data_IF_552334712479
#
_entry.id   IF_552334712479
#
_cell.length_a   1.000
_cell.length_b   1.000
_cell.length_c   1.000
_cell.angle_alpha   90.00
_cell.angle_beta   90.00
_cell.angle_gamma   90.00
#
_symmetry.space_group_name_H-M   'P 1'
#
loop_
_entity.id
_entity.type
_entity.pdbx_description
1 polymer ?
#
# COMPACT_ATOMS: atom_id res chain seq x y z
N UNK A 1 -11.07 -51.24 9.61
CA UNK A 1 -9.89 -49.87 10.04
C UNK A 1 -9.29 -49.58 8.82
N UNK A 2 -9.54 -48.79 8.37
CA UNK A 2 -8.56 -48.11 7.63
C UNK A 2 -9.09 -46.62 7.34
N UNK A 3 -8.72 -45.96 8.44
CA UNK A 3 -8.17 -44.42 8.38
C UNK A 3 -7.95 -43.34 7.29
N UNK A 4 -8.43 -42.92 6.33
CA UNK A 4 -7.67 -41.92 5.75
C UNK A 4 -8.45 -40.67 6.11
N UNK A 5 -7.95 -39.69 6.30
CA UNK A 5 -8.24 -38.25 6.95
C UNK A 5 -8.92 -37.23 5.98
N UNK A 6 -9.87 -36.97 5.94
CA UNK A 6 -10.51 -35.21 5.49
C UNK A 6 -9.68 -34.71 5.73
N UNK A 7 -8.13 -33.97 5.32
CA UNK A 7 -7.72 -32.86 5.30
C UNK A 7 -8.54 -31.70 4.79
N UNK A 8 -9.33 -31.37 5.90
CA UNK A 8 -10.01 -29.71 5.42
C UNK A 8 -9.09 -29.26 5.92
N UNK A 9 -7.71 -28.18 5.31
CA UNK A 9 -6.66 -27.85 6.03
C UNK A 9 -6.31 -26.50 5.22
N UNK A 10 -6.78 -25.28 5.75
CA UNK A 10 -6.12 -23.76 5.07
C UNK A 10 -4.80 -24.29 3.95
N UNK A 11 -5.44 -23.69 2.77
CA UNK A 11 -4.83 -22.56 1.84
C UNK A 11 -4.69 -21.37 2.59
N UNK A 12 -4.19 -21.25 3.58
CA UNK A 12 -3.92 -20.06 3.87
C UNK A 12 -2.69 -19.30 2.91
N UNK A 13 -3.38 -18.26 2.67
CA UNK A 13 -3.09 -17.46 1.48
C UNK A 13 -1.73 -16.76 1.86
N UNK A 14 -0.47 -17.44 1.10
CA UNK A 14 0.75 -17.42 1.20
C UNK A 14 0.90 -15.84 -0.02
N UNK A 15 0.08 -14.75 0.79
CA UNK A 15 -0.19 -13.67 -0.15
C UNK A 15 1.05 -12.73 0.48
N UNK A 16 1.88 -12.49 -0.96
CA UNK A 16 2.96 -12.07 -0.71
C UNK A 16 2.45 -10.15 -1.10
N UNK A 17 1.49 -9.71 -0.16
CA UNK A 17 0.86 -8.28 -0.03
C UNK A 17 0.78 -8.10 1.16
N UNK A 18 1.82 -7.38 1.50
CA UNK A 18 1.62 -6.45 3.02
C UNK A 18 0.86 -5.04 2.43
N UNK A 19 0.21 -5.07 1.41
CA UNK A 19 -0.69 -3.98 1.43
C UNK A 19 -1.81 -4.63 1.20
N UNK A 20 -3.12 -3.95 2.53
CA UNK A 20 -4.16 -4.11 2.16
C UNK A 20 -5.00 -3.87 0.92
N UNK A 21 -5.76 -4.66 0.90
CA UNK A 21 -6.66 -4.49 -0.23
C UNK A 21 -7.38 -2.70 -0.83
N UNK A 22 -7.72 -2.09 0.60
CA UNK A 22 -8.08 -1.12 0.42
C UNK A 22 -7.09 0.08 -0.43
N UNK A 23 -5.69 -0.21 0.24
CA UNK A 23 -4.21 0.52 -0.39
C UNK A 23 -4.13 0.36 -1.20
N UNK A 24 -4.48 -1.03 -2.00
CA UNK A 24 -4.12 -1.45 -3.75
C UNK A 24 -5.27 -0.67 -3.99
N UNK A 25 -6.57 0.16 -4.17
CA UNK A 25 -7.22 0.66 -5.00
C UNK A 25 -7.33 2.11 -4.51
N UNK A 26 -6.56 2.51 -3.65
CA UNK A 26 -5.47 3.77 -3.69
C UNK A 26 -4.97 4.07 -4.30
N UNK A 27 -4.19 2.64 -4.54
CA UNK A 27 -2.54 2.83 -5.60
C UNK A 27 -3.28 2.70 -6.98
N UNK A 28 -4.34 2.19 -7.38
CA UNK A 28 -4.70 1.77 -8.64
C UNK A 28 -5.57 3.23 -9.23
N UNK A 29 -5.90 3.54 -8.70
CA UNK A 29 -6.38 5.25 -8.57
C UNK A 29 -5.41 6.34 -8.93
N UNK A 30 -4.73 6.40 -8.56
CA UNK A 30 -3.45 6.91 -8.85
C UNK A 30 -2.65 6.73 -9.55
N UNK A 31 -2.62 5.22 -10.44
CA UNK A 31 -1.57 4.92 -11.47
C UNK A 31 -2.71 5.10 -12.73
N UNK A 32 -1.83 5.45 -13.78
CA UNK A 32 -2.40 5.99 -15.02
C UNK A 32 -1.19 5.49 -15.71
N UNK A 33 -1.93 4.19 -16.57
CA UNK A 33 -0.60 3.45 -17.46
C UNK A 33 0.68 3.06 -16.66
N UNK A 34 1.38 3.60 -17.18
CA UNK A 34 2.85 3.47 -16.54
C UNK A 34 3.19 4.77 -15.43
N UNK A 35 2.89 5.29 -15.04
CA UNK A 35 2.56 6.26 -13.69
C UNK A 35 1.92 5.77 -12.88
N UNK A 36 2.40 6.48 -11.78
CA UNK A 36 1.90 6.96 -10.47
C UNK A 36 1.77 8.33 -10.27
N UNK A 37 0.80 8.95 -10.34
CA UNK A 37 0.46 10.65 -10.72
C UNK A 37 1.19 10.72 -11.21
N UNK A 38 2.44 11.66 -11.27
CA UNK A 38 3.24 12.44 -12.24
C UNK A 38 4.34 11.91 -12.03
N UNK A 39 4.82 10.49 -11.65
CA UNK A 39 6.36 9.85 -11.51
C UNK A 39 5.92 8.60 -12.20
N UNK A 40 7.11 8.00 -12.53
CA UNK A 40 6.89 6.59 -13.10
C UNK A 40 6.64 5.63 -12.20
N UNK A 41 5.88 4.66 -12.62
CA UNK A 41 5.78 3.13 -11.53
C UNK A 41 7.20 3.05 -10.98
N UNK A 42 8.00 2.50 -12.12
CA UNK A 42 9.14 2.03 -11.86
C UNK A 42 10.06 2.55 -11.17
N UNK A 43 9.88 3.87 -10.82
CA UNK A 43 10.65 4.93 -10.00
C UNK A 43 10.20 5.02 -8.64
N UNK A 44 10.24 4.38 -7.81
CA UNK A 44 10.12 4.28 -6.23
C UNK A 44 10.48 5.82 -5.46
N UNK A 45 11.30 6.36 -6.03
CA UNK A 45 12.41 7.46 -5.50
C UNK A 45 11.62 8.66 -6.14
N UNK A 46 10.97 8.92 -7.00
CA UNK A 46 10.24 9.75 -8.02
C UNK A 46 8.80 9.89 -6.92
N UNK A 47 8.23 8.70 -6.49
CA UNK A 47 7.05 8.54 -6.17
C UNK A 47 6.87 8.85 -4.64
N UNK A 48 8.18 8.61 -3.70
CA UNK A 48 8.50 8.87 -2.22
C UNK A 48 8.80 10.49 -2.45
N UNK A 49 9.25 11.42 -2.90
CA UNK A 49 9.76 12.35 -3.25
C UNK A 49 8.22 13.41 -3.32
N UNK A 50 7.38 12.91 -3.74
CA UNK A 50 6.14 13.59 -4.70
C UNK A 50 5.10 13.93 -3.27
N UNK A 51 4.97 14.77 -2.45
CA UNK A 51 4.65 15.22 -1.73
C UNK A 51 3.30 15.35 -1.80
N UNK A 52 2.91 16.02 -2.91
CA UNK A 52 1.25 16.24 -3.45
C UNK A 52 0.64 14.78 -3.63
N UNK A 53 1.37 14.07 -4.04
CA UNK A 53 0.94 12.70 -4.88
C UNK A 53 0.46 11.70 -3.66
N UNK A 54 1.94 11.81 -2.70
CA UNK A 54 1.51 10.99 -0.98
C UNK A 54 0.36 11.77 -0.19
N UNK A 55 -0.03 12.94 -0.42
CA UNK A 55 -1.05 13.92 0.24
C UNK A 55 -2.02 13.17 -0.44
N UNK A 56 -2.68 12.77 -1.65
CA UNK A 56 -3.68 12.62 -2.37
C UNK A 56 -3.45 11.04 -1.98
N UNK A 57 -2.52 9.83 -1.94
CA UNK A 57 -2.51 8.80 -1.30
C UNK A 57 -3.10 8.92 0.13
N UNK A 58 -2.77 9.62 1.26
CA UNK A 58 -3.00 9.79 2.17
C UNK A 58 -5.17 10.01 2.38
N UNK A 59 -5.39 11.24 0.96
CA UNK A 59 -6.68 11.46 1.17
C UNK A 59 -7.51 10.42 1.40
N UNK A 60 -7.40 9.74 0.13
CA UNK A 60 -7.97 8.05 -0.61
C UNK A 60 -8.06 7.58 0.74
N UNK A 61 -6.54 7.36 1.58
CA UNK A 61 -6.77 6.02 2.72
C UNK A 61 -7.61 6.56 3.96
N UNK A 62 -7.59 7.73 4.11
CA UNK A 62 -8.26 8.54 5.13
C UNK A 62 -9.95 8.49 5.05
N UNK A 63 -10.28 8.59 3.32
CA UNK A 63 -11.75 8.64 3.26
C UNK A 63 -12.33 7.13 2.70
N UNK A 64 -11.74 6.34 2.49
CA UNK A 64 -11.85 4.47 2.24
C UNK A 64 -11.32 3.69 2.91
N UNK A 65 -10.56 3.83 4.11
CA UNK A 65 -9.62 2.68 4.61
C UNK A 65 -10.20 2.55 6.30
N UNK A 66 -9.96 1.73 6.86
CA UNK A 66 -9.91 1.81 7.91
C UNK A 66 -8.69 1.69 8.72
N UNK A 67 -8.42 2.38 10.18
CA UNK A 67 -7.24 2.69 10.68
C UNK A 67 -6.16 2.19 10.58
N UNK A 68 -6.60 0.78 10.70
CA UNK A 68 -5.24 -0.17 10.66
C UNK A 68 -4.91 -0.52 9.08
N UNK A 69 -5.56 -0.74 8.03
CA UNK A 69 -5.62 0.10 6.88
C UNK A 69 -4.21 0.71 6.76
N UNK A 70 -4.85 2.20 7.11
CA UNK A 70 -4.20 3.34 6.46
C UNK A 70 -2.42 3.25 7.53
N UNK A 71 -2.35 2.58 8.74
CA UNK A 71 -1.43 2.11 9.61
C UNK A 71 -0.61 1.36 8.79
N UNK A 72 -0.89 0.13 8.18
CA UNK A 72 -0.10 -0.73 7.62
C UNK A 72 -0.07 -0.18 6.22
N UNK A 73 -0.55 0.55 5.48
CA UNK A 73 0.09 1.12 4.09
C UNK A 73 1.01 2.86 4.15
N UNK A 74 0.92 2.97 5.78
CA UNK A 74 1.89 4.06 5.71
C UNK A 74 3.25 3.54 6.10
N UNK A 75 3.04 2.51 6.76
CA UNK A 75 4.20 1.71 6.92
C UNK A 75 5.33 1.40 5.70
N UNK A 76 3.90 0.53 5.57
CA UNK A 76 4.80 -0.21 3.91
C UNK A 76 5.78 1.41 3.24
N UNK A 77 4.82 2.27 2.64
CA UNK A 77 5.36 3.72 2.15
C UNK A 77 6.55 3.83 2.99
N UNK A 78 6.55 4.17 4.22
CA UNK A 78 7.79 4.35 4.98
C UNK A 78 9.40 3.70 4.78
N UNK A 79 8.52 2.38 4.66
CA UNK A 79 9.65 0.82 4.53
C UNK A 79 10.55 0.87 2.99
N UNK A 80 9.39 1.34 2.09
CA UNK A 80 9.94 1.92 0.43
C UNK A 80 10.35 3.05 0.28
N UNK A 81 10.31 4.03 0.77
CA UNK A 81 10.70 5.39 0.73
C UNK A 81 11.75 5.19 1.24
N UNK A 82 12.50 4.94 2.91
CA UNK A 82 13.19 4.94 3.43
C UNK A 82 14.42 3.90 3.08
N UNK A 83 14.34 2.96 2.32
CA UNK A 83 15.43 2.24 1.28
C UNK A 83 15.60 3.27 0.34
N UNK A 84 14.96 4.27 -0.30
CA UNK A 84 15.32 5.09 -1.06
C UNK A 84 15.93 6.19 -0.91
N UNK A 85 16.34 6.41 0.72
CA UNK A 85 16.73 7.39 1.56
C UNK A 85 15.70 8.89 1.42
N UNK A 86 14.25 8.48 1.02
CA UNK A 86 13.47 9.40 1.11
C UNK A 86 12.32 8.98 2.37
N UNK A 87 12.29 10.41 3.13
CA UNK A 87 11.56 10.12 4.48
C UNK A 87 10.52 10.59 4.19
N UNK A 88 9.07 10.09 4.67
CA UNK A 88 7.55 9.65 4.45
C UNK A 88 6.84 10.22 5.53
N UNK A 89 6.11 11.05 5.51
CA UNK A 89 5.00 11.08 7.02
C UNK A 89 4.64 9.61 7.07
N UNK A 90 4.68 9.31 8.66
CA UNK A 90 4.01 8.50 9.25
C UNK A 90 2.95 8.36 9.61
N UNK A 91 2.18 9.25 9.82
CA UNK A 91 0.62 9.36 9.49
C UNK A 91 -0.20 10.25 8.58
N UNK A 92 -1.14 9.29 8.33
CA UNK A 92 -2.22 9.74 6.94
C UNK A 92 -2.42 11.21 7.18
N UNK A 93 -1.85 12.16 6.87
CA UNK A 93 -2.43 13.56 6.97
C UNK A 93 -2.49 14.01 5.85
N UNK A 94 -4.09 14.31 5.33
CA UNK A 94 -4.74 14.46 4.19
C UNK A 94 -4.99 16.15 4.48
N UNK A 95 -4.11 17.11 3.91
CA UNK A 95 -4.85 18.11 3.78
C UNK A 95 -5.14 18.47 2.46
N UNK A 96 -6.29 18.62 1.91
CA UNK A 96 -6.76 19.03 0.63
C UNK A 96 -6.40 20.73 0.68
#
# INVERSE_FOLDING_TARGET
MKAVLVLSALVGAVSANTLPSCAQSCVTKFTSGSNIGSCPSSNAACICKNTALLGDFACCLSSGCSKGDQTSAVSYAHSICSAQGVTVPTAVVCSS
#
